data_IF_247724295770
#
_entry.id   IF_247724295770
#
_cell.length_a   1.000
_cell.length_b   1.000
_cell.length_c   1.000
_cell.angle_alpha   90.00
_cell.angle_beta   90.00
_cell.angle_gamma   90.00
#
_symmetry.space_group_name_H-M   'P 1'
#
loop_
_entity.id
_entity.type
_entity.pdbx_description
1 polymer ?
#
# COMPACT_ATOMS: atom_id res chain seq x y z
N UNK A 1 -39.41 24.83 -43.06
CA UNK A 1 -37.35 24.13 -43.35
C UNK A 1 -36.96 24.52 -42.45
N UNK A 2 -36.67 25.61 -41.81
CA UNK A 2 -35.77 25.77 -40.51
C UNK A 2 -35.84 25.62 -39.27
N UNK A 3 -37.17 25.00 -38.97
CA UNK A 3 -37.65 23.86 -37.96
C UNK A 3 -36.88 22.69 -37.31
N UNK A 4 -36.82 22.26 -38.83
CA UNK A 4 -36.18 20.58 -38.62
C UNK A 4 -34.76 20.57 -38.68
N UNK A 5 -34.44 21.80 -39.24
CA UNK A 5 -33.00 21.79 -38.79
C UNK A 5 -32.47 22.50 -37.28
N UNK A 6 -33.08 22.71 -36.85
CA UNK A 6 -32.60 22.58 -34.93
C UNK A 6 -33.00 21.17 -34.08
N UNK A 7 -34.01 20.34 -34.48
CA UNK A 7 -34.17 19.29 -34.10
C UNK A 7 -32.85 18.14 -34.44
N UNK A 8 -32.52 17.95 -35.74
CA UNK A 8 -31.24 17.71 -36.10
C UNK A 8 -30.20 17.74 -35.39
N UNK A 9 -29.58 19.11 -35.00
CA UNK A 9 -28.85 19.56 -34.15
C UNK A 9 -28.94 18.88 -32.69
N UNK A 10 -29.94 18.81 -32.05
CA UNK A 10 -29.87 18.33 -30.89
C UNK A 10 -29.93 17.12 -30.67
N UNK A 11 -29.78 16.42 -31.73
CA UNK A 11 -29.64 14.48 -31.58
C UNK A 11 -28.33 14.26 -31.57
N UNK A 12 -27.68 14.96 -32.36
CA UNK A 12 -26.18 14.75 -32.61
C UNK A 12 -24.91 15.20 -31.11
N UNK A 13 -25.58 16.24 -30.08
CA UNK A 13 -24.91 16.34 -28.65
C UNK A 13 -25.11 14.86 -28.21
N UNK A 14 -26.22 13.79 -28.28
CA UNK A 14 -26.31 12.87 -27.16
C UNK A 14 -25.71 11.67 -27.76
N UNK A 15 -25.33 11.80 -28.59
CA UNK A 15 -24.18 10.62 -29.05
C UNK A 15 -22.35 10.89 -28.92
N UNK A 16 -22.26 11.85 -28.12
CA UNK A 16 -21.13 12.39 -27.99
C UNK A 16 -20.74 12.10 -26.10
N UNK A 17 -21.70 11.84 -25.41
CA UNK A 17 -21.46 11.64 -24.15
C UNK A 17 -21.00 9.84 -23.24
N UNK A 18 -20.62 8.69 -24.28
CA UNK A 18 -20.28 7.98 -23.94
C UNK A 18 -18.36 7.50 -23.83
N UNK A 19 -17.92 8.63 -23.09
CA UNK A 19 -16.37 8.52 -23.40
C UNK A 19 -16.49 6.77 -22.28
N UNK A 20 -16.29 6.21 -23.13
CA UNK A 20 -15.89 4.63 -21.84
C UNK A 20 -14.08 5.14 -21.69
N UNK A 21 -14.50 5.61 -20.32
CA UNK A 21 -13.22 5.52 -19.22
C UNK A 21 -12.65 4.12 -19.64
N UNK A 22 -11.94 3.33 -20.36
CA UNK A 22 -11.10 1.95 -19.93
C UNK A 22 -10.63 2.03 -18.47
N UNK A 23 -11.24 1.59 -17.48
CA UNK A 23 -10.30 1.87 -16.39
C UNK A 23 -9.25 1.23 -16.67
N UNK A 24 -7.97 1.87 -15.98
CA UNK A 24 -7.02 1.56 -16.18
C UNK A 24 -6.38 -0.13 -15.38
N UNK A 25 -6.02 -1.16 -16.20
CA UNK A 25 -6.15 -2.30 -15.84
C UNK A 25 -5.71 -2.14 -14.40
N UNK A 26 -6.05 -3.27 -13.75
CA UNK A 26 -6.08 -2.93 -11.85
C UNK A 26 -4.79 -4.22 -12.03
N UNK A 27 -4.12 -3.16 -11.37
CA UNK A 27 -2.46 -3.83 -10.75
C UNK A 27 -2.72 -5.82 -10.15
N UNK A 28 -2.72 -6.33 -10.38
CA UNK A 28 -2.33 -7.43 -9.82
C UNK A 28 -1.17 -7.83 -9.24
N UNK A 29 -1.62 -7.98 -7.95
CA UNK A 29 -0.56 -8.07 -6.81
C UNK A 29 -0.31 -9.70 -6.67
N UNK A 30 1.03 -10.16 -6.41
CA UNK A 30 1.39 -11.28 -6.42
C UNK A 30 2.29 -11.22 -4.84
N UNK A 31 2.01 -12.56 -4.09
CA UNK A 31 2.32 -12.87 -2.84
C UNK A 31 4.00 -12.29 -2.97
N UNK A 32 4.69 -12.60 -4.02
CA UNK A 32 6.20 -11.72 -3.99
C UNK A 32 6.49 -10.35 -4.05
N UNK A 33 5.23 -9.65 -4.41
CA UNK A 33 5.15 -8.12 -4.29
C UNK A 33 4.77 -7.93 -2.50
N UNK A 34 4.06 -8.49 -2.11
CA UNK A 34 3.59 -8.82 -0.68
C UNK A 34 5.12 -8.88 0.04
N UNK A 35 5.78 -9.97 0.10
CA UNK A 35 7.26 -10.22 -0.07
C UNK A 35 8.31 -9.35 0.19
N UNK A 36 8.22 -8.33 -1.27
CA UNK A 36 9.38 -7.45 -1.40
C UNK A 36 8.51 -6.25 -0.88
N UNK A 37 7.54 -5.99 -0.90
CA UNK A 37 7.06 -4.69 0.21
C UNK A 37 7.15 -4.73 1.55
N UNK A 38 7.05 -5.85 2.22
CA UNK A 38 7.47 -5.61 3.57
C UNK A 38 8.96 -6.07 3.91
N UNK A 39 10.06 -6.32 2.84
CA UNK A 39 11.04 -6.60 3.26
C UNK A 39 11.62 -4.81 2.83
N UNK A 40 11.41 -4.67 1.74
CA UNK A 40 11.70 -2.65 1.22
C UNK A 40 11.39 -2.06 2.44
N UNK A 41 10.35 -2.15 3.42
CA UNK A 41 9.48 -1.42 4.23
C UNK A 41 10.63 -1.42 5.57
N UNK A 42 10.55 -2.52 6.37
CA UNK A 42 11.92 -3.20 7.00
C UNK A 42 13.51 -2.23 6.97
N UNK A 43 13.23 -2.61 5.58
CA UNK A 43 14.75 -2.01 4.92
C UNK A 43 14.96 -0.62 4.92
N UNK A 44 13.80 0.34 4.61
CA UNK A 44 13.59 1.65 4.95
C UNK A 44 13.90 2.58 5.75
N UNK A 45 13.00 1.65 6.81
CA UNK A 45 13.04 1.98 8.39
C UNK A 45 14.37 1.61 9.09
N UNK A 46 15.16 0.69 8.76
CA UNK A 46 16.45 0.76 9.15
C UNK A 46 17.57 1.45 8.65
N UNK A 47 17.32 1.80 7.61
CA UNK A 47 17.97 2.52 6.44
C UNK A 47 17.91 3.83 7.06
N UNK A 48 16.86 4.40 7.29
CA UNK A 48 16.24 5.79 7.72
C UNK A 48 15.79 6.72 6.47
N UNK A 49 15.41 5.63 5.28
CA UNK A 49 15.25 6.28 4.08
C UNK A 49 13.19 6.12 4.36
N UNK A 50 13.16 7.59 4.24
CA UNK A 50 11.53 8.03 4.51
C UNK A 50 10.90 7.96 3.73
N UNK A 51 11.63 8.35 1.78
CA UNK A 51 10.93 8.04 0.49
C UNK A 51 10.22 6.82 0.41
N UNK A 52 11.01 5.79 1.01
CA UNK A 52 10.99 4.25 0.62
C UNK A 52 9.62 3.94 1.71
N UNK A 53 9.71 4.66 3.02
CA UNK A 53 9.01 4.04 3.93
C UNK A 53 7.66 4.86 3.30
N UNK A 54 7.30 5.73 3.08
CA UNK A 54 6.31 6.84 2.11
C UNK A 54 5.39 6.02 1.70
N UNK A 55 6.10 5.30 0.79
CA UNK A 55 5.59 4.37 -0.04
C UNK A 55 4.24 3.18 0.36
N UNK A 56 4.70 3.31 1.51
CA UNK A 56 3.92 1.97 2.28
C UNK A 56 3.08 2.51 3.28
N UNK A 57 2.85 3.42 3.99
CA UNK A 57 2.79 4.34 4.94
C UNK A 57 1.24 5.53 4.68
N UNK A 58 1.78 5.90 3.22
CA UNK A 58 0.81 6.64 2.91
C UNK A 58 1.86 8.14 2.93
N UNK A 59 1.19 9.28 2.05
CA UNK A 59 1.91 9.94 2.20
C UNK A 59 2.04 11.06 3.28
N UNK A 60 1.45 10.94 4.23
CA UNK A 60 1.20 11.24 5.97
C UNK A 60 3.32 11.01 6.13
N UNK A 61 4.09 11.92 5.81
CA UNK A 61 5.53 11.96 5.96
C UNK A 61 5.77 11.87 7.39
N UNK A 62 4.94 12.31 8.84
CA UNK A 62 5.12 12.39 9.60
C UNK A 62 4.94 11.20 10.75
N UNK A 63 3.95 9.88 9.70
CA UNK A 63 3.95 8.88 10.02
C UNK A 63 5.51 7.59 10.02
N UNK A 64 6.13 7.81 8.60
CA UNK A 64 7.29 7.47 7.67
C UNK A 64 8.43 7.89 8.74
N UNK A 65 8.37 9.27 9.49
CA UNK A 65 9.24 9.96 10.35
C UNK A 65 9.21 8.92 11.75
N UNK A 66 7.86 9.05 12.32
CA UNK A 66 7.57 8.29 13.26
C UNK A 66 8.47 7.05 13.20
N UNK A 67 7.94 5.82 12.46
CA UNK A 67 8.37 4.74 12.47
C UNK A 67 10.17 4.49 12.32
N UNK A 68 10.61 5.61 11.36
CA UNK A 68 11.93 5.33 11.32
C UNK A 68 12.61 5.94 12.68
N UNK A 69 12.24 6.83 13.57
CA UNK A 69 12.76 7.39 14.55
C UNK A 69 12.73 6.18 15.89
N UNK A 70 11.18 5.45 15.70
CA UNK A 70 11.23 4.26 17.16
C UNK A 70 12.13 3.31 17.01
N UNK A 71 11.85 3.10 15.30
CA UNK A 71 12.03 1.28 14.93
C UNK A 71 13.46 0.98 14.37
N UNK A 72 13.63 2.34 13.86
CA UNK A 72 15.43 2.41 13.33
C UNK A 72 16.35 1.57 14.25
N UNK A 73 17.08 0.86 13.56
CA UNK A 73 18.18 0.02 14.54
C UNK A 73 17.48 -1.16 15.56
N UNK A 74 16.09 -0.73 15.98
CA UNK A 74 16.10 -1.49 17.12
C UNK A 74 14.86 -3.02 16.73
N UNK A 75 14.50 -3.14 15.42
CA UNK A 75 13.85 -4.22 14.63
C UNK A 75 14.64 -4.99 13.38
N UNK A 76 14.82 -6.13 13.45
CA UNK A 76 15.47 -6.89 11.96
C UNK A 76 14.28 -7.60 11.44
N UNK A 77 14.18 -7.80 10.02
CA UNK A 77 13.24 -9.21 9.56
C UNK A 77 13.94 -10.36 9.85
N UNK A 78 13.43 -11.29 9.83
CA UNK A 78 13.69 -12.14 10.50
C UNK A 78 12.94 -13.31 9.45
N UNK A 79 12.15 -13.28 8.96
CA UNK A 79 10.77 -13.98 8.16
C UNK A 79 9.50 -13.30 7.76
N UNK A 80 9.04 -13.76 6.36
CA UNK A 80 7.79 -13.68 5.90
C UNK A 80 7.35 -14.51 5.16
N UNK A 81 6.07 -15.00 6.36
CA UNK A 81 5.45 -16.36 5.48
C UNK A 81 3.68 -16.05 5.62
N UNK A 82 2.56 -16.71 5.41
CA UNK A 82 1.10 -16.77 5.76
C UNK A 82 0.72 -15.63 4.76
N UNK A 83 1.20 -15.40 3.09
CA UNK A 83 0.62 -14.42 2.49
C UNK A 83 -0.57 -14.88 1.94
N UNK A 84 -1.64 -14.06 2.28
CA UNK A 84 -2.87 -14.30 1.67
C UNK A 84 -3.48 -12.99 0.92
N UNK A 85 -3.98 -13.32 -0.18
CA UNK A 85 -4.46 -12.17 -1.00
C UNK A 85 -5.68 -12.34 -1.66
N UNK A 86 -6.70 -11.73 -0.90
CA UNK A 86 -8.08 -11.35 -1.20
C UNK A 86 -8.98 -9.65 -1.56
N UNK A 87 -9.20 -9.67 -3.22
CA UNK A 87 -10.02 -9.06 -4.08
C UNK A 87 -8.56 -8.17 -3.30
N UNK A 88 -9.00 -7.09 -2.48
CA UNK A 88 -7.83 -5.48 -2.27
C UNK A 88 -7.62 -5.52 -1.25
N UNK A 89 -6.96 -6.51 -0.53
CA UNK A 89 -6.56 -6.80 0.73
C UNK A 89 -5.39 -7.99 0.24
N UNK A 90 -3.98 -7.57 1.04
CA UNK A 90 -3.76 -8.43 1.37
C UNK A 90 -2.63 -8.90 2.88
N UNK A 91 -2.62 -9.35 3.36
CA UNK A 91 -2.33 -10.00 5.04
C UNK A 91 -0.59 -11.12 4.81
N UNK A 92 0.22 -10.63 5.72
CA UNK A 92 1.04 -11.16 5.56
C UNK A 92 1.46 -11.50 7.12
N UNK A 93 2.33 -12.53 7.62
CA UNK A 93 2.75 -12.67 8.97
C UNK A 93 4.30 -12.31 8.96
N UNK A 94 4.89 -11.88 9.66
CA UNK A 94 6.23 -11.63 9.42
C UNK A 94 7.10 -11.62 10.67
N UNK A 95 7.62 -12.56 10.74
CA UNK A 95 8.73 -12.75 12.45
C UNK A 95 9.52 -11.33 12.14
N UNK A 96 9.80 -10.85 13.25
CA UNK A 96 11.14 -9.95 13.55
C UNK A 96 11.36 -9.85 15.02
N UNK A 97 12.44 -9.79 14.62
CA UNK A 97 13.28 -9.74 15.89
C UNK A 97 14.01 -8.22 16.52
N UNK A 98 13.44 -8.20 17.82
CA UNK A 98 13.55 -6.98 18.70
C UNK A 98 14.78 -6.68 18.80
N UNK A 99 16.07 -5.43 18.66
CA UNK A 99 16.91 -5.36 18.89
C UNK A 99 17.32 -4.20 20.19
N UNK A 100 17.97 -4.52 21.29
CA UNK A 100 19.19 -5.89 21.42
C UNK A 100 18.97 -6.88 22.11
N UNK A 101 17.17 -6.76 22.14
CA UNK A 101 16.35 -8.05 23.61
C UNK A 101 16.32 -9.26 22.95
N UNK A 102 17.11 -9.28 21.13
CA UNK A 102 16.52 -10.71 20.80
C UNK A 102 15.47 -11.52 20.99
N UNK A 103 14.26 -10.99 21.19
CA UNK A 103 12.66 -11.40 21.39
C UNK A 103 12.28 -11.52 19.80
N UNK A 104 12.14 -12.52 19.45
CA UNK A 104 11.69 -12.92 18.33
C UNK A 104 9.86 -12.50 18.67
N UNK A 105 9.37 -11.80 17.45
CA UNK A 105 7.98 -11.41 17.34
C UNK A 105 7.52 -12.01 16.12
N UNK A 106 6.62 -12.28 16.24
CA UNK A 106 5.19 -12.82 14.70
C UNK A 106 4.56 -11.78 14.99
N UNK A 107 4.22 -10.46 13.77
CA UNK A 107 3.10 -9.75 13.52
C UNK A 107 1.99 -9.93 12.34
N UNK A 108 1.13 -9.78 12.58
CA UNK A 108 0.26 -9.55 11.33
C UNK A 108 0.35 -8.42 10.51
N UNK A 109 0.87 -8.16 9.11
CA UNK A 109 0.84 -6.81 8.57
C UNK A 109 -0.52 -7.30 7.30
N UNK A 110 -1.68 -6.03 7.65
CA UNK A 110 -2.84 -6.24 6.31
C UNK A 110 -2.52 -4.98 5.66
N UNK A 111 -2.58 -5.04 4.19
CA UNK A 111 -2.02 -3.94 3.68
C UNK A 111 -3.82 -3.83 2.49
N UNK A 112 -4.12 -2.68 2.29
CA UNK A 112 -4.64 -2.60 1.10
C UNK A 112 -3.80 -2.30 -0.15
N UNK A 113 -4.66 -3.11 -1.22
CA UNK A 113 -4.37 -2.95 -2.26
C UNK A 113 -5.09 -2.35 -3.55
N UNK A 114 -5.26 -1.31 -3.14
CA UNK A 114 -5.71 -0.12 -4.14
C UNK A 114 -4.81 0.41 -4.96
N UNK A 115 -4.79 1.59 -5.28
CA UNK A 115 -3.74 2.24 -6.20
C UNK A 115 -2.31 1.81 -6.18
N UNK A 116 -1.87 1.72 -4.85
CA UNK A 116 -0.87 1.27 -4.03
C UNK A 116 -0.72 0.12 -2.95
N UNK A 117 0.06 -0.28 -2.77
CA UNK A 117 0.33 -1.25 -1.92
C UNK A 117 0.62 -0.50 -0.51
N UNK A 118 -0.32 -0.43 0.33
CA UNK A 118 -0.21 0.58 1.95
C UNK A 118 -0.52 -0.23 3.13
N UNK A 119 0.03 0.11 3.73
CA UNK A 119 0.06 -0.90 5.31
C UNK A 119 -1.69 0.07 5.86
N UNK A 120 -2.75 -0.90 6.41
CA UNK A 120 -3.93 0.07 6.90
C UNK A 120 -3.35 0.28 8.20
N UNK A 121 -2.73 -0.32 9.17
CA UNK A 121 -2.03 0.08 9.98
C UNK A 121 -0.79 0.54 10.57
N UNK A 122 0.01 1.58 9.97
CA UNK A 122 1.33 1.91 9.97
C UNK A 122 1.74 1.84 11.43
N UNK A 123 1.11 2.17 12.44
CA UNK A 123 1.62 2.73 13.85
C UNK A 123 1.09 1.42 14.39
N UNK A 124 1.28 0.55 13.78
CA UNK A 124 0.86 -0.78 14.92
C UNK A 124 2.03 -1.57 14.81
N UNK A 125 2.95 -0.99 14.09
CA UNK A 125 4.23 -1.78 13.81
C UNK A 125 4.81 -0.92 15.04
N UNK A 126 4.80 0.14 15.94
CA UNK A 126 5.50 0.82 16.54
C UNK A 126 5.13 -0.35 18.09
N UNK A 127 3.79 -1.45 18.30
CA UNK A 127 3.88 -2.63 19.35
C UNK A 127 4.71 -3.22 19.50
N UNK A 128 6.16 -3.55 19.15
CA UNK A 128 7.02 -4.40 18.80
C UNK A 128 8.15 -3.77 19.59
N UNK A 129 8.00 -2.47 20.29
CA UNK A 129 8.90 -1.50 21.48
C UNK A 129 8.13 -2.27 22.60
N UNK A 130 6.77 -2.52 22.74
CA UNK A 130 5.95 -2.64 24.12
C UNK A 130 6.33 -4.40 24.57
#
# INVERSE_FOLDING_TARGET
MKRIIVLAALLILLIAGCSSQTEAPKKTYTEQDIRNAVTELINGINNGDVDVVKKYVGVAGPVAETLIEKLKNNVKLSNVRDINIQGTSAQATVTVEVVPLKINKDITLDFNLTDALLLDSPLGLLSLLL
#
